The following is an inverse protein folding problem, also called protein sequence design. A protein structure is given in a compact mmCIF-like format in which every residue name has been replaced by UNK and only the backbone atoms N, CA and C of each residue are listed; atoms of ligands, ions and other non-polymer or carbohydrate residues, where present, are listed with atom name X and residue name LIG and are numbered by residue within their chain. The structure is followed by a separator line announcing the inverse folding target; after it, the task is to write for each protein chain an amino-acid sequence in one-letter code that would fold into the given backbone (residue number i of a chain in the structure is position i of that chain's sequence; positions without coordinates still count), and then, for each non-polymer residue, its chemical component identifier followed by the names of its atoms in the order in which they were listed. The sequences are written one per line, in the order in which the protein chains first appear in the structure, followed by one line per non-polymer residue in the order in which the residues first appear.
data_IF_091832183394
#
_entry.id   IF_091832183394
#
_cell.length_a   1.000
_cell.length_b   1.000
_cell.length_c   1.000
_cell.angle_alpha   90.00
_cell.angle_beta   90.00
_cell.angle_gamma   90.00
#
_symmetry.space_group_name_H-M   'P 1'
#
loop_
_entity.id
_entity.type
_entity.pdbx_description
1 polymer ?
#
# COMPACT_ATOMS: atom_id res chain seq x y z
N UNK A 1 11.05 -8.99 -27.96
CA UNK A 1 10.72 -7.58 -27.55
C UNK A 1 11.90 -7.14 -26.02
N UNK A 2 12.76 -8.21 -25.36
CA UNK A 2 14.15 -8.42 -24.92
C UNK A 2 14.29 -7.65 -26.45
N UNK A 3 15.10 -8.30 -27.51
CA UNK A 3 15.67 -7.49 -28.22
C UNK A 3 15.62 -6.34 -28.93
N UNK A 4 14.18 -6.03 -28.84
CA UNK A 4 13.47 -4.49 -29.11
C UNK A 4 14.31 -3.86 -28.00
N UNK A 5 14.00 -3.88 -27.00
CA UNK A 5 14.55 -3.30 -25.73
C UNK A 5 16.21 -2.93 -25.60
N UNK A 6 16.73 -4.01 -26.30
CA UNK A 6 18.24 -4.32 -26.40
C UNK A 6 18.98 -3.01 -27.30
N UNK A 7 18.15 -3.10 -28.11
CA UNK A 7 18.47 -1.64 -29.22
C UNK A 7 18.01 -0.66 -28.85
N UNK A 8 17.12 -0.07 -28.15
CA UNK A 8 16.71 1.14 -27.46
C UNK A 8 17.67 1.17 -26.16
N UNK A 9 18.37 0.57 -25.65
CA UNK A 9 19.68 0.39 -24.32
C UNK A 9 20.89 0.82 -25.21
N UNK A 10 21.24 0.01 -26.57
CA UNK A 10 22.30 0.43 -27.11
C UNK A 10 22.69 1.50 -27.99
N UNK A 11 21.32 2.46 -27.75
CA UNK A 11 21.61 3.98 -28.56
C UNK A 11 21.40 3.72 -30.07
N UNK A 12 21.15 2.42 -30.19
CA UNK A 12 20.63 2.14 -31.56
C UNK A 12 19.05 2.47 -31.51
N UNK A 13 18.37 3.90 -31.32
CA UNK A 13 17.39 4.46 -32.04
C UNK A 13 17.73 4.27 -33.76
N UNK A 14 18.62 3.84 -34.16
CA UNK A 14 18.54 3.53 -35.56
C UNK A 14 16.81 2.38 -36.05
N UNK A 15 16.12 2.97 -36.30
CA UNK A 15 14.99 2.07 -37.17
C UNK A 15 15.91 1.58 -38.27
N UNK A 16 15.14 0.44 -38.06
CA UNK A 16 15.35 -0.36 -39.29
C UNK A 16 14.62 0.45 -40.71
N UNK A 17 15.70 0.22 -41.94
CA UNK A 17 15.00 0.91 -43.12
C UNK A 17 13.67 0.22 -43.47
N UNK A 18 12.42 1.28 -43.48
CA UNK A 18 11.55 0.59 -44.37
C UNK A 18 11.55 -0.62 -45.11
N UNK A 19 11.81 -1.58 -44.83
CA UNK A 19 11.50 -2.84 -45.84
C UNK A 19 10.67 -2.65 -47.42
N UNK A 20 11.62 -2.62 -48.20
CA UNK A 20 11.13 -1.72 -49.73
C UNK A 20 9.52 -2.77 -49.70
N UNK A 21 9.40 -3.76 -48.93
CA UNK A 21 8.41 -5.16 -49.25
C UNK A 21 7.64 -5.23 -47.68
N UNK A 22 6.21 -4.87 -47.11
CA UNK A 22 5.47 -5.61 -46.30
C UNK A 22 5.85 -4.52 -45.20
N UNK A 23 4.54 -3.34 -45.12
CA UNK A 23 4.21 -2.14 -44.30
C UNK A 23 3.84 -3.38 -42.85
N UNK A 24 4.06 -4.39 -42.83
CA UNK A 24 3.80 -5.10 -41.30
C UNK A 24 3.62 -4.25 -40.31
N UNK A 25 2.61 -3.60 -40.25
CA UNK A 25 2.24 -2.90 -38.56
C UNK A 25 1.73 -1.83 -39.25
N UNK A 26 2.21 -0.78 -39.75
CA UNK A 26 1.47 0.34 -40.56
C UNK A 26 0.86 0.51 -41.22
N UNK A 27 -0.13 1.10 -41.09
CA UNK A 27 -1.33 1.06 -41.64
C UNK A 27 -2.11 2.68 -42.31
N UNK A 28 -2.39 2.37 -43.58
CA UNK A 28 -2.47 3.68 -43.95
C UNK A 28 -3.90 4.73 -43.69
N UNK A 29 -3.89 5.89 -43.49
CA UNK A 29 -4.85 6.32 -42.66
C UNK A 29 -5.39 7.41 -43.92
N UNK A 30 -4.55 7.87 -44.28
CA UNK A 30 -4.65 9.68 -45.05
C UNK A 30 -3.87 9.33 -46.61
N UNK A 31 -4.84 9.88 -47.75
CA UNK A 31 -3.96 9.80 -48.90
C UNK A 31 -4.27 11.24 -49.87
N UNK A 32 -3.10 11.65 -49.93
CA UNK A 32 -2.84 13.58 -50.36
C UNK A 32 -2.35 13.21 -51.77
N UNK A 33 -2.33 13.79 -52.74
CA UNK A 33 -2.10 14.01 -54.02
C UNK A 33 -0.60 13.64 -53.74
N UNK A 34 -0.03 14.35 -53.07
CA UNK A 34 2.21 13.77 -53.09
C UNK A 34 2.97 13.00 -51.58
N UNK A 35 1.06 12.30 -51.19
CA UNK A 35 1.68 11.75 -49.73
C UNK A 35 0.76 10.99 -49.02
N UNK A 36 1.21 9.98 -48.38
CA UNK A 36 0.50 9.39 -47.53
C UNK A 36 0.93 9.14 -45.75
N UNK A 37 0.04 9.50 -45.22
CA UNK A 37 0.23 9.21 -43.75
C UNK A 37 0.02 7.99 -43.34
N UNK A 38 0.76 7.26 -42.71
CA UNK A 38 0.74 6.05 -42.13
C UNK A 38 0.59 6.07 -40.84
N UNK A 39 -0.14 5.00 -39.76
CA UNK A 39 0.20 4.85 -38.61
C UNK A 39 0.40 3.32 -38.04
N UNK A 40 0.59 3.13 -37.09
CA UNK A 40 0.85 1.95 -36.29
C UNK A 40 0.12 1.99 -35.09
N UNK A 41 -1.55 1.43 -34.94
CA UNK A 41 -2.47 0.89 -34.07
C UNK A 41 -2.51 0.20 -32.93
N UNK A 42 -0.90 -0.59 -33.06
CA UNK A 42 -0.69 -1.73 -31.65
C UNK A 42 -1.62 -2.87 -32.64
N UNK A 43 -1.26 -4.14 -32.48
CA UNK A 43 -1.18 -5.29 -32.61
C UNK A 43 -2.51 -5.77 -31.55
N UNK A 44 -3.45 -6.53 -32.32
CA UNK A 44 -4.67 -6.61 -31.52
C UNK A 44 -5.44 -5.71 -30.89
N UNK A 45 -6.39 -5.90 -31.67
CA UNK A 45 -8.09 -4.75 -30.91
C UNK A 45 -8.64 -5.38 -30.17
N UNK A 46 -8.22 -6.93 -29.43
CA UNK A 46 -8.96 -7.29 -28.56
C UNK A 46 -9.09 -7.08 -26.85
N UNK A 47 -7.96 -6.07 -26.73
CA UNK A 47 -7.65 -5.20 -25.23
C UNK A 47 -7.18 -4.36 -25.05
N UNK A 48 -7.42 -3.55 -26.21
CA UNK A 48 -7.04 -1.87 -25.91
C UNK A 48 -7.83 -1.08 -26.81
N UNK A 49 -8.28 0.35 -26.70
CA UNK A 49 -8.67 0.79 -27.96
C UNK A 49 -7.70 0.90 -29.06
N UNK A 50 -7.53 1.09 -30.11
CA UNK A 50 -6.66 0.85 -30.79
C UNK A 50 -5.99 2.48 -31.07
N UNK A 51 -5.19 2.92 -30.21
CA UNK A 51 -4.52 4.05 -30.22
C UNK A 51 -3.49 4.19 -30.83
N UNK A 52 -3.05 4.84 -32.08
CA UNK A 52 -1.88 5.01 -32.23
C UNK A 52 -0.86 5.31 -31.60
N UNK A 53 0.30 4.60 -32.30
CA UNK A 53 1.66 4.41 -31.40
C UNK A 53 2.19 5.33 -32.24
N UNK A 54 2.41 5.22 -33.53
CA UNK A 54 3.46 6.22 -34.11
C UNK A 54 3.04 6.77 -35.46
N UNK A 55 3.21 7.86 -36.15
CA UNK A 55 2.90 8.11 -37.52
C UNK A 55 3.78 8.50 -38.27
N UNK A 56 3.91 7.93 -39.73
CA UNK A 56 5.28 8.88 -40.29
C UNK A 56 4.25 9.29 -42.00
N UNK A 57 5.40 9.87 -42.57
CA UNK A 57 4.35 10.44 -44.20
C UNK A 57 5.65 9.65 -45.22
N UNK A 58 4.81 9.30 -46.18
CA UNK A 58 5.99 8.59 -47.29
C UNK A 58 5.07 9.67 -48.30
N UNK A 59 6.32 10.33 -49.18
CA UNK A 59 6.09 11.09 -50.49
C UNK A 59 6.85 10.48 -51.49
N UNK A 60 7.21 11.54 -52.61
CA UNK A 60 7.84 11.32 -53.53
C UNK A 60 9.40 11.35 -53.27
N UNK A 61 10.06 12.07 -52.66
CA UNK A 61 11.01 12.59 -51.47
C UNK A 61 11.73 11.24 -50.32
N UNK A 62 10.33 10.47 -50.22
CA UNK A 62 11.29 9.06 -49.27
C UNK A 62 10.19 9.23 -48.11
N UNK A 63 10.38 8.67 -46.97
CA UNK A 63 9.61 8.30 -45.70
C UNK A 63 10.14 9.40 -44.88
N UNK A 64 9.39 9.75 -43.92
CA UNK A 64 9.89 10.69 -42.56
C UNK A 64 10.15 9.54 -41.64
N UNK A 65 11.35 10.39 -40.69
CA UNK A 65 11.20 9.34 -39.44
C UNK A 65 9.90 9.35 -38.56
N UNK A 66 9.64 8.48 -37.73
CA UNK A 66 8.30 7.91 -36.92
C UNK A 66 8.38 9.04 -36.16
N UNK A 67 6.97 9.76 -35.81
CA UNK A 67 6.85 10.42 -34.81
C UNK A 67 6.03 9.82 -33.64
N UNK A 68 6.61 9.44 -32.45
CA UNK A 68 5.60 8.70 -31.84
C UNK A 68 4.44 9.59 -30.71
N UNK A 69 3.61 9.21 -30.33
CA UNK A 69 1.94 9.43 -30.24
C UNK A 69 2.28 9.18 -28.60
N UNK A 70 1.72 7.71 -28.51
CA UNK A 70 0.86 7.28 -27.23
C UNK A 70 2.11 6.43 -26.81
N UNK A 71 3.32 7.13 -26.63
CA UNK A 71 4.47 6.20 -25.95
C UNK A 71 4.25 6.09 -24.16
N UNK A 72 4.11 5.13 -23.74
CA UNK A 72 3.99 4.95 -22.48
C UNK A 72 4.61 6.02 -21.14
N UNK A 73 3.90 6.03 -20.37
CA UNK A 73 4.32 6.92 -19.35
C UNK A 73 4.09 6.60 -18.12
N UNK A 74 4.85 6.03 -17.14
CA UNK A 74 4.69 5.22 -16.05
C UNK A 74 4.76 6.39 -15.16
N UNK A 75 3.50 6.73 -14.15
CA UNK A 75 3.62 8.05 -13.62
C UNK A 75 3.88 7.47 -11.76
N UNK A 76 3.86 6.31 -11.77
CA UNK A 76 4.05 5.65 -10.58
C UNK A 76 3.90 4.05 -10.16
N UNK A 77 4.29 3.18 -9.10
CA UNK A 77 4.65 1.97 -8.90
C UNK A 77 4.45 1.96 -7.26
N UNK A 78 3.73 0.97 -6.88
CA UNK A 78 3.15 0.63 -5.40
C UNK A 78 3.15 -0.57 -5.37
N UNK A 79 4.12 -1.74 -4.47
CA UNK A 79 5.14 -0.72 -3.35
C UNK A 79 6.11 -0.25 -4.45
N UNK A 80 6.93 1.09 -4.02
CA UNK A 80 8.18 1.22 -4.80
C UNK A 80 9.44 0.28 -4.50
N UNK A 81 9.16 -0.81 -3.71
CA UNK A 81 10.37 -1.62 -2.91
C UNK A 81 9.11 -2.93 -3.34
N UNK A 82 9.87 -3.60 -4.89
CA UNK A 82 8.93 -4.47 -5.52
C UNK A 82 9.45 -6.07 -4.69
N UNK A 83 8.85 -6.81 -4.31
CA UNK A 83 9.45 -7.83 -3.33
C UNK A 83 9.35 -9.27 -4.43
N UNK A 84 10.84 -9.89 -4.68
CA UNK A 84 10.43 -10.55 -5.64
C UNK A 84 9.32 -11.81 -5.45
N UNK A 85 8.79 -12.37 -6.30
CA UNK A 85 7.41 -13.23 -6.33
C UNK A 85 6.46 -12.59 -5.80
N UNK A 86 6.41 -11.53 -5.45
CA UNK A 86 4.98 -10.33 -5.12
C UNK A 86 4.65 -9.88 -6.69
N UNK A 87 3.36 -9.01 -6.10
CA UNK A 87 2.66 -8.32 -7.35
C UNK A 87 3.32 -6.56 -7.01
N UNK A 88 2.91 -5.64 -7.68
CA UNK A 88 2.91 -4.30 -7.50
C UNK A 88 1.76 -3.59 -8.58
N UNK A 89 1.40 -2.78 -8.29
CA UNK A 89 0.41 -2.03 -9.01
C UNK A 89 1.17 -0.74 -9.71
N UNK A 90 1.58 -1.09 -11.01
CA UNK A 90 1.90 0.24 -11.98
C UNK A 90 0.76 1.04 -12.74
N UNK A 91 0.82 2.44 -12.46
CA UNK A 91 0.07 3.20 -13.00
C UNK A 91 0.42 4.27 -13.80
N UNK A 92 -0.46 5.14 -14.79
CA UNK A 92 -0.09 5.64 -15.70
C UNK A 92 -0.75 5.79 -17.26
N UNK A 93 -0.27 6.97 -18.36
CA UNK A 93 -0.80 6.61 -19.48
C UNK A 93 -0.08 5.47 -20.47
N UNK A 94 -1.07 5.45 -21.04
CA UNK A 94 -0.56 4.30 -22.24
C UNK A 94 -0.20 2.80 -21.69
N UNK A 95 0.77 3.03 -20.49
CA UNK A 95 0.84 1.50 -19.96
C UNK A 95 0.16 0.08 -20.43
N UNK A 96 0.55 -0.92 -21.15
CA UNK A 96 0.83 -1.71 -21.99
C UNK A 96 0.66 -3.15 -20.69
N UNK A 97 0.62 -4.32 -21.29
CA UNK A 97 0.46 -5.43 -20.10
C UNK A 97 2.02 -6.23 -20.36
N UNK A 98 2.76 -5.17 -20.73
CA UNK A 98 4.63 -5.90 -20.79
C UNK A 98 5.46 -4.98 -20.31
N UNK A 99 6.19 -5.60 -19.59
CA UNK A 99 7.34 -4.47 -18.93
C UNK A 99 8.71 -5.01 -19.43
N UNK A 100 9.63 -4.78 -18.49
CA UNK A 100 11.19 -5.33 -18.22
C UNK A 100 11.66 -4.33 -17.35
N UNK A 101 12.69 -5.13 -16.58
CA UNK A 101 13.26 -4.57 -15.35
C UNK A 101 14.69 -4.60 -16.04
N UNK A 102 15.51 -3.33 -15.95
CA UNK A 102 16.90 -3.64 -16.48
C UNK A 102 17.38 -2.88 -15.57
N UNK A 103 18.96 -2.99 -15.66
CA UNK A 103 19.97 -3.39 -14.43
C UNK A 103 21.21 -2.78 -14.97
N UNK A 104 22.31 -2.13 -15.33
CA UNK A 104 23.11 -2.45 -15.57
C UNK A 104 23.40 -2.30 -17.44
N UNK A 105 22.47 -1.17 -17.41
CA UNK A 105 21.67 -1.55 -19.50
C UNK A 105 21.58 -2.82 -19.51
N UNK A 106 21.28 -3.48 -18.68
CA UNK A 106 20.95 -5.33 -19.59
C UNK A 106 19.72 -5.62 -19.22
N UNK A 107 19.05 -6.35 -19.92
CA UNK A 107 17.80 -6.36 -19.42
C UNK A 107 17.60 -7.79 -18.77
N UNK A 108 17.65 -7.56 -17.20
CA UNK A 108 17.63 -8.74 -16.13
C UNK A 108 16.38 -9.53 -16.10
N UNK A 109 14.64 -8.56 -16.73
CA UNK A 109 13.69 -9.82 -16.66
C UNK A 109 12.37 -8.79 -17.68
N UNK A 110 12.10 -10.00 -18.24
CA UNK A 110 10.68 -9.26 -19.23
C UNK A 110 9.81 -9.70 -17.93
N UNK A 111 8.80 -9.16 -17.90
CA UNK A 111 7.69 -8.82 -17.12
C UNK A 111 6.33 -8.96 -17.79
N UNK A 112 5.40 -9.29 -17.45
CA UNK A 112 4.00 -9.43 -17.50
C UNK A 112 3.06 -8.80 -16.64
N UNK A 113 2.20 -8.31 -16.80
CA UNK A 113 1.33 -7.54 -16.09
C UNK A 113 -0.31 -7.93 -16.63
N UNK A 114 -0.95 -8.16 -15.48
CA UNK A 114 -2.73 -8.04 -15.92
C UNK A 114 -3.38 -6.91 -15.53
N UNK A 115 -4.08 -6.86 -16.13
CA UNK A 115 -5.11 -6.02 -16.06
C UNK A 115 -6.25 -6.48 -14.45
N UNK A 116 -6.01 -5.82 -13.40
CA UNK A 116 -7.24 -6.20 -12.66
C UNK A 116 -8.32 -6.44 -13.18
N UNK A 117 -9.24 -7.78 -12.93
CA UNK A 117 -10.75 -7.81 -13.83
C UNK A 117 -11.81 -6.30 -12.61
N UNK A 118 -11.97 -5.58 -13.56
CA UNK A 118 -12.59 -4.42 -13.38
C UNK A 118 -13.36 -5.11 -14.03
N UNK A 119 -14.89 -5.69 -13.53
CA UNK A 119 -16.34 -6.19 -14.23
C UNK A 119 -16.66 -4.30 -14.28
N UNK A 120 -16.76 -4.29 -16.11
CA UNK A 120 -18.15 -3.53 -16.33
C UNK A 120 -18.08 -2.08 -15.81
N UNK A 121 -16.84 -1.56 -15.44
CA UNK A 121 -17.21 0.17 -14.52
C UNK A 121 -16.67 1.10 -15.71
N UNK A 122 -18.06 2.26 -16.17
CA UNK A 122 -17.56 3.12 -16.85
C UNK A 122 -16.18 3.76 -16.37
N UNK A 123 -15.08 3.88 -15.50
CA UNK A 123 -14.23 4.28 -15.20
C UNK A 123 -13.18 4.68 -15.61
N UNK A 124 -12.92 5.92 -16.12
CA UNK A 124 -11.59 5.83 -17.69
C UNK A 124 -10.30 5.50 -16.75
N UNK A 125 -10.46 5.73 -15.71
CA UNK A 125 -8.72 5.60 -15.00
C UNK A 125 -8.77 4.70 -14.60
N UNK A 126 -9.48 3.48 -14.81
CA UNK A 126 -8.97 1.98 -14.42
C UNK A 126 -8.05 1.21 -15.89
N UNK A 127 -8.19 2.51 -16.90
CA UNK A 127 -7.01 2.00 -18.16
C UNK A 127 -6.00 1.89 -18.07
N UNK A 128 -5.21 2.94 -17.13
CA UNK A 128 -4.21 3.31 -16.48
C UNK A 128 -3.31 1.77 -16.23
N UNK A 129 -4.38 1.33 -15.29
CA UNK A 129 -3.77 0.37 -13.91
C UNK A 129 -3.06 -0.85 -14.17
N UNK A 130 -2.15 -1.15 -13.86
CA UNK A 130 -1.60 -2.96 -13.97
C UNK A 130 -1.36 -3.50 -13.10
N UNK A 131 -1.45 -4.57 -13.08
CA UNK A 131 -0.76 -5.41 -12.07
C UNK A 131 0.24 -6.63 -12.48
N UNK A 132 2.05 -5.84 -12.10
CA UNK A 132 2.70 -5.98 -12.56
C UNK A 132 3.34 -7.11 -11.72
N UNK A 133 3.51 -8.64 -12.19
CA UNK A 133 4.02 -9.81 -11.09
C UNK A 133 5.74 -9.41 -11.33
N UNK A 134 5.91 -9.73 -10.15
CA UNK A 134 7.83 -9.23 -10.05
C UNK A 134 8.27 -11.07 -10.04
N UNK A 135 9.24 -10.94 -11.02
CA UNK A 135 10.03 -12.33 -10.84
C UNK A 135 10.51 -13.00 -9.46
N UNK A 136 10.73 -13.87 -9.51
CA UNK A 136 11.63 -14.71 -7.99
C UNK A 136 12.78 -14.72 -7.95
N UNK A 137 13.64 -15.02 -8.96
CA UNK A 137 15.14 -15.12 -8.98
C UNK A 137 15.97 -13.59 -9.49
N UNK A 138 15.53 -12.70 -9.24
CA UNK A 138 15.81 -11.29 -9.46
C UNK A 138 16.94 -11.17 -8.20
N UNK A 139 18.11 -10.48 -8.54
CA UNK A 139 19.02 -9.85 -7.75
C UNK A 139 18.13 -8.53 -6.50
N UNK A 140 18.94 -8.08 -5.94
CA UNK A 140 18.02 -6.91 -5.23
C UNK A 140 19.12 -5.65 -5.64
N UNK A 141 18.32 -4.88 -5.62
CA UNK A 141 19.10 -3.80 -5.94
C UNK A 141 18.18 -2.45 -6.88
N UNK A 142 18.48 -1.72 -7.46
CA UNK A 142 18.01 -0.70 -7.69
C UNK A 142 17.99 -0.73 -9.69
N UNK A 143 16.77 -0.79 -10.05
CA UNK A 143 16.28 -1.32 -11.82
C UNK A 143 15.48 -0.02 -12.43
N UNK A 144 15.50 0.10 -13.72
CA UNK A 144 15.10 0.62 -14.33
C UNK A 144 13.95 -0.53 -15.09
N UNK A 145 12.66 0.03 -14.58
CA UNK A 145 11.32 -0.25 -15.29
C UNK A 145 10.53 -0.03 -16.23
N UNK A 146 11.05 -0.32 -17.32
CA UNK A 146 10.22 0.06 -18.73
C UNK A 146 8.80 -0.30 -18.97
N UNK A 147 7.61 -0.04 -19.39
CA UNK A 147 6.45 0.12 -19.77
C UNK A 147 6.69 0.00 -21.25
N UNK A 148 6.52 -1.02 -21.79
CA UNK A 148 5.64 -1.42 -23.28
C UNK A 148 4.77 -0.74 -23.89
N UNK A 149 4.11 -0.37 -25.01
CA UNK A 149 2.64 0.34 -24.96
C UNK A 149 2.42 -0.41 -26.60
N UNK A 150 3.43 -1.57 -26.88
CA UNK A 150 3.14 -1.87 -28.19
C UNK A 150 3.82 -1.29 -29.17
N UNK A 151 4.32 -1.91 -30.69
CA UNK A 151 4.80 -1.50 -31.61
C UNK A 151 6.49 -1.16 -31.44
N UNK A 152 6.79 -2.27 -31.50
CA UNK A 152 8.68 -2.82 -32.18
C UNK A 152 9.27 -1.81 -30.82
N UNK A 153 10.45 -1.18 -31.07
CA UNK A 153 10.98 -0.57 -30.30
C UNK A 153 10.89 0.96 -29.61
N UNK A 154 10.04 1.88 -30.90
CA UNK A 154 9.30 3.01 -30.67
C UNK A 154 8.10 2.69 -29.09
N UNK A 155 7.58 1.75 -29.20
CA UNK A 155 6.87 0.78 -28.20
C UNK A 155 7.72 1.36 -26.51
N UNK A 156 8.53 1.33 -26.17
CA UNK A 156 9.01 1.51 -25.05
C UNK A 156 9.02 3.25 -24.96
N UNK A 157 8.59 3.32 -23.14
CA UNK A 157 8.31 4.44 -22.43
C UNK A 157 9.85 4.89 -22.16
N UNK A 158 9.84 6.48 -21.42
CA UNK A 158 11.04 6.65 -20.29
C UNK A 158 11.33 5.69 -19.04
N UNK A 159 12.46 5.28 -18.47
CA UNK A 159 12.44 4.57 -17.25
C UNK A 159 11.81 5.14 -16.39
N UNK A 160 11.49 4.46 -15.21
CA UNK A 160 10.80 4.08 -13.86
C UNK A 160 11.79 3.58 -12.81
N UNK A 161 12.23 4.55 -12.14
CA UNK A 161 13.44 3.97 -11.08
C UNK A 161 12.43 2.77 -9.85
N UNK A 162 12.57 2.27 -10.15
CA UNK A 162 12.03 0.81 -8.50
C UNK A 162 13.21 0.20 -8.28
N UNK A 163 13.01 0.08 -6.75
CA UNK A 163 13.99 -0.92 -6.21
C UNK A 163 13.47 -2.68 -5.75
N UNK A 164 14.05 -3.50 -6.61
CA UNK A 164 13.85 -4.65 -6.18
C UNK A 164 14.69 -5.60 -4.73
N UNK A 165 13.80 -5.87 -3.66
CA UNK A 165 14.36 -6.34 -2.33
C UNK A 165 13.68 -8.02 -2.18
N UNK A 166 14.32 -8.85 -1.56
CA UNK A 166 14.08 -9.96 -1.05
C UNK A 166 12.82 -9.29 -0.64
N UNK A 167 11.93 -11.13 -0.51
CA UNK A 167 10.73 -11.35 0.28
C UNK A 167 11.66 -10.98 1.70
N UNK A 168 11.42 -10.29 3.22
CA UNK A 168 11.83 -10.26 4.38
C UNK A 168 11.41 -11.77 4.63
N UNK A 169 12.86 -12.11 5.15
CA UNK A 169 12.59 -13.85 5.53
C UNK A 169 11.63 -13.86 6.84
N UNK A 170 10.92 -14.74 7.29
CA UNK A 170 9.80 -14.83 8.55
C UNK A 170 11.13 -14.96 9.64
N UNK A 171 10.50 -14.43 10.90
CA UNK A 171 11.42 -13.62 11.79
C UNK A 171 11.77 -14.99 12.47
N UNK A 172 13.18 -14.65 12.68
CA UNK A 172 14.24 -16.04 12.64
C UNK A 172 13.68 -17.04 13.71
N UNK A 173 13.16 -15.69 14.65
CA UNK A 173 12.92 -16.58 16.38
C UNK A 173 11.22 -16.17 16.24
N UNK A 174 10.53 -17.56 16.62
CA UNK A 174 9.41 -17.46 17.08
C UNK A 174 9.50 -17.82 19.18
N UNK A 175 9.06 -17.40 19.31
CA UNK A 175 8.38 -16.70 20.87
C UNK A 175 7.22 -17.12 20.98
N UNK A 176 6.91 -18.80 21.81
CA UNK A 176 5.93 -19.18 22.24
C UNK A 176 5.09 -18.48 23.52
N UNK A 177 4.13 -17.81 23.59
CA UNK A 177 3.77 -16.85 24.36
C UNK A 177 3.15 -17.83 25.83
N UNK A 178 2.86 -18.78 25.30
CA UNK A 178 2.34 -20.28 26.43
C UNK A 178 3.70 -20.29 27.36
N UNK A 179 4.94 -20.51 27.01
CA UNK A 179 6.28 -20.61 27.86
C UNK A 179 6.27 -18.92 28.73
N UNK A 180 5.87 -18.21 28.49
CA UNK A 180 5.83 -16.67 29.34
C UNK A 180 4.31 -16.70 30.04
N UNK A 181 3.91 -17.86 30.30
CA UNK A 181 2.32 -17.53 31.43
C UNK A 181 1.11 -17.32 30.84
N UNK A 182 1.17 -16.92 29.83
CA UNK A 182 0.01 -16.64 29.33
C UNK A 182 -0.99 -17.90 29.49
N UNK A 183 -2.30 -17.76 29.81
CA UNK A 183 -3.58 -18.37 30.49
C UNK A 183 -4.33 -18.49 29.14
N UNK A 184 -5.10 -17.59 28.51
CA UNK A 184 -6.17 -17.70 27.03
C UNK A 184 -7.68 -17.91 27.65
N UNK A 185 -7.72 -17.76 29.05
CA UNK A 185 -9.39 -18.27 28.99
C UNK A 185 -10.09 -17.45 29.27
N UNK A 186 -10.06 -15.95 28.91
CA UNK A 186 -10.98 -15.00 28.56
C UNK A 186 -11.66 -14.05 30.11
N UNK A 187 -10.52 -14.84 31.33
CA UNK A 187 -10.90 -14.29 32.61
C UNK A 187 -9.55 -13.44 32.94
N UNK A 188 -8.62 -14.41 33.09
CA UNK A 188 -7.17 -14.19 33.65
C UNK A 188 -6.66 -13.14 32.92
N UNK A 189 -6.25 -11.63 33.48
CA UNK A 189 -5.38 -10.87 32.60
C UNK A 189 -4.00 -11.42 32.13
N UNK A 190 -4.17 -11.65 31.38
CA UNK A 190 -2.56 -12.28 29.95
C UNK A 190 -1.74 -10.95 29.59
N UNK A 191 -1.97 -9.52 30.36
CA UNK A 191 -1.18 -8.92 29.64
C UNK A 191 0.47 -8.56 29.80
N UNK A 192 0.11 -8.95 31.00
CA UNK A 192 2.06 -8.93 31.42
C UNK A 192 2.81 -10.43 30.67
N UNK A 193 2.39 -11.36 30.89
CA UNK A 193 2.52 -12.67 30.32
C UNK A 193 2.99 -12.41 28.71
N UNK A 194 2.08 -11.31 27.84
CA UNK A 194 2.13 -11.21 26.61
C UNK A 194 3.80 -10.17 26.34
N UNK A 195 3.53 -9.33 27.19
CA UNK A 195 4.46 -8.13 27.13
C UNK A 195 5.82 -9.32 27.82
N UNK A 196 5.96 -10.15 28.77
CA UNK A 196 7.23 -10.58 28.43
C UNK A 196 7.70 -11.78 27.14
N UNK A 197 6.86 -12.09 26.36
CA UNK A 197 6.77 -12.75 25.37
C UNK A 197 7.54 -11.53 24.22
N UNK A 198 6.76 -10.28 24.20
CA UNK A 198 7.06 -9.23 23.31
C UNK A 198 8.50 -8.84 23.58
N UNK A 199 9.20 -8.53 24.88
CA UNK A 199 10.21 -8.42 25.38
C UNK A 199 11.22 -9.47 25.41
N UNK A 200 10.88 -10.59 25.57
CA UNK A 200 11.68 -11.39 24.70
C UNK A 200 12.14 -11.57 22.81
N UNK A 201 11.39 -11.57 22.39
CA UNK A 201 11.15 -11.36 21.05
C UNK A 201 12.00 -10.14 20.46
N UNK A 202 12.15 -9.08 21.42
CA UNK A 202 12.98 -7.54 21.40
C UNK A 202 14.43 -8.04 21.59
N UNK A 203 14.50 -8.52 22.80
CA UNK A 203 15.96 -8.92 23.10
C UNK A 203 16.42 -9.88 21.58
N UNK A 204 15.91 -10.82 21.48
CA UNK A 204 16.31 -11.47 20.51
C UNK A 204 16.81 -10.97 19.12
N UNK A 205 16.71 -9.35 18.92
CA UNK A 205 16.70 -8.77 18.03
C UNK A 205 15.19 -8.54 16.37
N UNK A 206 14.32 -8.85 17.66
CA UNK A 206 12.93 -8.71 16.47
C UNK A 206 12.93 -10.55 16.78
N UNK A 207 11.26 -10.79 16.32
CA UNK A 207 10.81 -11.88 16.45
C UNK A 207 9.01 -12.50 16.18
N UNK A 208 8.84 -13.17 16.37
CA UNK A 208 7.47 -13.55 15.97
C UNK A 208 7.19 -14.43 17.54
N UNK A 209 6.01 -13.46 17.95
CA UNK A 209 5.34 -13.80 19.40
C UNK A 209 3.88 -14.85 19.07
N UNK A 210 4.16 -15.61 19.05
CA UNK A 210 2.60 -16.88 18.77
C UNK A 210 2.25 -16.99 20.11
N UNK A 211 0.48 -16.61 20.06
CA UNK A 211 -0.37 -16.90 21.02
C UNK A 211 -1.28 -18.09 20.32
N UNK A 212 -1.47 -19.01 20.77
CA UNK A 212 -2.43 -20.28 20.44
C UNK A 212 -3.81 -19.58 20.40
N UNK A 213 -4.49 -20.90 19.84
CA UNK A 213 -5.96 -20.72 20.16
C UNK A 213 -6.14 -20.30 21.86
N UNK A 214 -7.20 -19.20 21.87
CA UNK A 214 -7.59 -18.90 23.68
C UNK A 214 -8.45 -17.52 23.30
N UNK A 215 -8.52 -16.73 24.50
CA UNK A 215 -9.51 -15.91 24.64
C UNK A 215 -8.44 -14.55 25.83
N UNK A 216 -7.71 -13.83 25.36
CA UNK A 216 -6.28 -13.05 26.06
C UNK A 216 -6.76 -12.04 26.33
N UNK A 217 -6.95 -11.95 27.55
CA UNK A 217 -7.84 -10.39 28.04
C UNK A 217 -6.37 -9.63 28.79
N UNK A 218 -6.50 -8.34 28.10
CA UNK A 218 -5.31 -7.38 28.22
C UNK A 218 -6.03 -6.17 28.93
N UNK A 219 -5.17 -5.77 29.71
CA UNK A 219 -5.98 -4.63 30.76
C UNK A 219 -4.72 -3.32 30.44
N UNK A 220 -4.25 -3.17 29.50
CA UNK A 220 -2.93 -2.18 29.06
C UNK A 220 -2.87 -2.33 27.85
N UNK A 221 -2.09 -1.40 26.73
CA UNK A 221 -1.59 -1.02 26.17
C UNK A 221 -0.48 -2.78 25.32
N UNK A 222 -0.26 -3.05 24.51
CA UNK A 222 0.89 -3.56 24.09
C UNK A 222 1.38 -3.04 23.05
N UNK A 223 2.65 -2.75 23.26
CA UNK A 223 3.57 -1.85 22.61
C UNK A 223 4.44 -3.14 21.87
N UNK A 224 4.66 -3.09 20.68
CA UNK A 224 5.38 -3.80 19.83
C UNK A 224 6.65 -2.94 19.33
N UNK A 225 7.56 -3.04 19.80
CA UNK A 225 8.63 -2.76 18.86
C UNK A 225 9.15 -3.27 17.54
N UNK A 226 10.28 -2.12 17.64
CA UNK A 226 10.63 -2.76 15.99
C UNK A 226 11.26 -4.18 15.92
N UNK A 227 10.48 -4.63 14.37
CA UNK A 227 10.76 -6.15 14.41
C UNK A 227 10.28 -7.15 15.10
N UNK A 228 9.43 -6.63 15.92
CA UNK A 228 8.16 -7.95 16.59
C UNK A 228 7.08 -7.93 16.48
N UNK A 229 6.42 -9.04 15.69
CA UNK A 229 5.19 -9.40 15.27
C UNK A 229 4.42 -10.43 16.24
N UNK A 230 3.25 -9.88 16.32
CA UNK A 230 2.15 -10.68 17.40
C UNK A 230 1.26 -11.01 16.53
N UNK A 231 1.37 -12.99 16.42
CA UNK A 231 0.63 -13.48 15.60
C UNK A 231 -0.37 -14.72 16.34
N UNK A 232 -1.62 -14.51 15.57
CA UNK A 232 -2.42 -15.36 15.97
C UNK A 232 -2.58 -16.77 15.51
N UNK A 233 -3.30 -17.94 16.04
CA UNK A 233 -3.48 -19.18 14.71
C UNK A 233 -4.89 -18.94 13.69
N UNK A 234 -5.39 -18.41 13.73
CA UNK A 234 -6.62 -17.50 12.98
C UNK A 234 -7.30 -16.45 13.61
N UNK A 235 -7.84 -15.86 12.70
CA UNK A 235 -8.92 -13.90 13.90
C UNK A 235 -9.91 -14.84 14.82
N UNK A 236 -10.53 -16.37 14.27
CA UNK A 236 -12.12 -16.57 14.57
C UNK A 236 -11.34 -17.47 15.70
N UNK A 237 -10.05 -18.23 15.92
CA UNK A 237 -9.93 -18.65 17.19
C UNK A 237 -8.51 -17.41 18.42
N UNK A 238 -8.10 -16.89 17.59
CA UNK A 238 -7.11 -15.89 18.87
C UNK A 238 -8.10 -14.54 18.66
N UNK A 239 -8.26 -14.59 20.00
CA UNK A 239 -8.94 -13.25 20.54
C UNK A 239 -8.38 -12.72 21.43
N UNK A 240 -7.63 -11.02 21.49
CA UNK A 240 -6.95 -10.62 22.03
C UNK A 240 -8.24 -9.29 22.62
N UNK A 241 -8.37 -9.13 23.93
CA UNK A 241 -10.00 -8.53 24.06
C UNK A 241 -9.37 -8.00 25.69
N UNK A 242 -9.80 -6.38 25.19
CA UNK A 242 -9.94 -5.47 26.12
C UNK A 242 -10.75 -5.71 27.33
N UNK A 243 -9.86 -5.34 28.77
CA UNK A 243 -10.52 -5.76 29.95
C UNK A 243 -12.09 -5.18 30.04
N UNK A 244 -12.88 -5.79 30.42
CA UNK A 244 -14.03 -5.29 30.71
C UNK A 244 -14.17 -5.27 32.12
N UNK A 245 -13.19 -5.10 33.17
CA UNK A 245 -13.38 -5.40 34.26
C UNK A 245 -12.09 -3.79 34.69
N UNK A 246 -10.83 -4.07 33.97
CA UNK A 246 -10.15 -2.45 34.09
C UNK A 246 -9.95 -1.39 33.24
N UNK A 247 -10.66 -0.54 32.99
CA UNK A 247 -10.87 0.24 31.97
C UNK A 247 -8.93 0.85 31.92
N UNK A 248 -9.01 0.93 30.71
CA UNK A 248 -7.58 0.76 29.92
C UNK A 248 -7.17 2.38 30.04
N UNK A 249 -6.12 2.49 30.98
CA UNK A 249 -5.60 3.58 31.44
C UNK A 249 -4.38 3.63 30.72
N UNK A 250 -4.31 4.93 30.30
CA UNK A 250 -3.22 5.52 29.55
C UNK A 250 -3.69 6.63 28.19
N UNK A 251 -2.46 6.92 27.79
CA UNK A 251 -2.47 8.50 26.57
C UNK A 251 -2.14 8.07 25.37
N UNK A 252 -2.27 8.18 24.13
CA UNK A 252 -1.85 7.97 23.20
C UNK A 252 -0.45 9.08 23.80
N UNK A 253 0.85 8.00 23.08
CA UNK A 253 1.91 9.50 23.28
C UNK A 253 2.15 10.57 22.74
N UNK A 254 2.43 11.54 23.25
CA UNK A 254 1.82 12.95 22.04
C UNK A 254 3.13 12.90 21.26
N UNK A 255 4.51 12.15 21.69
CA UNK A 255 5.96 12.17 21.04
C UNK A 255 5.49 11.29 19.11
N UNK A 256 4.27 10.50 19.96
CA UNK A 256 3.83 9.69 18.31
C UNK A 256 2.94 11.13 17.51
N UNK A 257 2.82 11.86 17.54
CA UNK A 257 1.99 13.33 16.77
C UNK A 257 3.87 13.88 15.97
N UNK A 258 3.61 13.98 14.61
CA UNK A 258 4.45 14.48 13.68
C UNK A 258 3.93 15.67 12.83
N UNK A 259 4.71 16.65 12.58
CA UNK A 259 4.10 17.13 11.32
C UNK A 259 5.14 17.17 10.30
N UNK A 260 4.42 16.53 9.31
CA UNK A 260 5.53 17.44 7.71
C UNK A 260 6.28 18.35 7.69
N UNK A 261 7.20 18.04 7.28
CA UNK A 261 8.69 18.75 7.04
C UNK A 261 8.28 20.08 5.92
N UNK A 262 7.77 21.18 6.40
CA UNK A 262 7.32 22.15 5.41
C UNK A 262 5.83 22.28 5.43
N UNK A 263 4.75 21.98 6.84
CA UNK A 263 3.85 22.14 6.80
C UNK A 263 3.25 22.93 8.54
N UNK A 264 3.82 24.38 8.29
CA UNK A 264 3.47 25.15 9.25
C UNK A 264 1.54 25.25 10.00
N UNK A 265 1.20 25.36 11.26
CA UNK A 265 0.19 25.98 11.16
C UNK A 265 -0.95 26.55 10.37
N UNK A 266 -0.24 27.81 9.76
CA UNK A 266 -1.06 28.46 8.22
C UNK A 266 -1.00 27.70 7.54
N UNK A 267 -0.41 26.89 6.52
CA UNK A 267 -0.52 25.88 5.74
C UNK A 267 -1.60 24.84 6.20
N UNK A 268 -1.64 24.11 7.29
CA UNK A 268 -2.89 23.38 7.65
C UNK A 268 -3.79 24.39 7.62
N UNK A 269 -4.26 25.38 7.90
CA UNK A 269 -5.60 26.45 8.01
C UNK A 269 -5.84 26.68 6.56
N UNK A 270 -4.82 26.83 6.07
CA UNK A 270 -4.95 27.48 4.28
C UNK A 270 -5.51 26.39 3.65
N UNK A 271 -4.99 25.25 3.91
CA UNK A 271 -6.03 23.47 3.80
C UNK A 271 -6.93 23.16 4.06
N UNK A 272 -7.59 24.29 4.89
CA UNK A 272 -8.80 23.57 5.65
C UNK A 272 -8.93 22.47 6.80
N UNK A 273 -7.80 22.35 6.87
CA UNK A 273 -7.48 21.02 8.15
C UNK A 273 -7.64 21.70 9.25
N UNK A 274 -8.33 21.00 10.41
CA UNK A 274 -8.41 21.71 11.24
C UNK A 274 -6.64 21.30 12.29
N UNK A 275 -5.94 22.43 12.25
CA UNK A 275 -4.56 22.67 13.16
C UNK A 275 -4.95 22.55 14.78
N UNK A 276 -5.92 21.99 15.27
CA UNK A 276 -6.43 22.03 16.59
C UNK A 276 -6.63 20.61 16.99
N UNK A 277 -6.96 20.10 16.54
CA UNK A 277 -7.60 18.67 16.82
C UNK A 277 -6.33 17.69 17.20
N UNK A 278 -5.31 18.06 16.93
CA UNK A 278 -4.22 16.86 17.89
C UNK A 278 -3.54 17.39 18.98
N UNK A 279 -3.69 18.74 19.31
CA UNK A 279 -2.99 19.62 19.75
C UNK A 279 -4.34 19.94 21.32
N UNK A 280 -5.26 20.02 21.28
CA UNK A 280 -6.45 20.71 22.28
C UNK A 280 -6.78 19.69 23.27
N UNK A 281 -6.38 18.33 23.48
CA UNK A 281 -6.82 17.75 24.28
C UNK A 281 -7.83 16.12 23.98
N UNK A 282 -7.66 15.88 22.67
CA UNK A 282 -9.11 14.94 22.07
C UNK A 282 -8.01 13.54 22.41
N UNK A 283 -6.79 13.45 22.58
CA UNK A 283 -6.27 12.23 22.79
C UNK A 283 -5.75 12.24 24.47
N UNK A 284 -6.24 13.44 24.97
CA UNK A 284 -5.73 12.99 26.21
C UNK A 284 -6.36 12.08 27.40
N UNK A 285 -6.31 11.28 28.19
CA UNK A 285 -6.89 10.16 29.09
C UNK A 285 -7.60 9.02 28.33
N UNK A 286 -7.05 8.79 26.55
CA UNK A 286 -7.14 7.89 25.72
C UNK A 286 -6.19 7.03 25.62
N UNK A 287 -6.75 5.44 25.24
CA UNK A 287 -5.27 5.00 25.13
C UNK A 287 -5.66 3.82 23.79
N UNK A 288 -5.13 3.52 23.57
CA UNK A 288 -4.97 2.69 22.07
C UNK A 288 -4.52 1.07 22.68
N UNK A 289 -5.43 0.16 21.77
CA UNK A 289 -4.86 -1.51 22.60
C UNK A 289 -3.49 -1.81 22.25
N UNK A 290 -3.04 -1.92 20.68
CA UNK A 290 -1.65 -2.37 20.45
C UNK A 290 -0.99 -1.27 19.61
N UNK A 291 0.25 -0.95 19.79
CA UNK A 291 1.15 0.16 19.30
C UNK A 291 2.19 -0.64 18.48
N UNK A 292 1.94 -0.42 16.75
CA UNK A 292 2.92 -1.26 15.86
C UNK A 292 3.94 0.08 15.64
N UNK A 293 5.30 0.08 15.80
CA UNK A 293 6.78 0.63 15.06
C UNK A 293 7.18 0.01 13.88
N UNK A 294 8.05 0.61 13.71
CA UNK A 294 8.81 0.03 12.33
C UNK A 294 8.84 -1.27 11.89
N UNK A 295 8.56 -1.99 11.10
CA UNK A 295 8.74 -3.36 10.76
C UNK A 295 7.74 -4.33 11.96
N UNK A 296 7.23 -3.81 13.13
CA UNK A 296 6.17 -4.54 13.32
C UNK A 296 4.73 -4.73 13.26
N UNK A 297 4.13 -6.09 13.52
CA UNK A 297 3.62 -6.65 12.74
C UNK A 297 1.86 -6.73 13.53
N UNK A 298 1.12 -6.78 13.54
CA UNK A 298 -0.48 -8.09 14.33
C UNK A 298 -0.64 -8.99 12.82
N UNK A 299 -0.71 -9.68 13.32
CA UNK A 299 -1.49 -10.86 12.20
C UNK A 299 -2.61 -11.92 12.72
N UNK A 300 -3.26 -12.51 12.11
CA UNK A 300 -4.16 -13.55 11.87
C UNK A 300 -4.58 -14.25 13.21
N UNK A 301 -5.41 -12.61 14.04
CA UNK A 301 -6.27 -12.22 15.56
C UNK A 301 -7.26 -11.50 15.33
N UNK A 302 -7.93 -11.96 16.12
CA UNK A 302 -9.31 -10.80 16.87
C UNK A 302 -8.38 -9.64 17.75
N UNK A 303 -8.74 -8.04 17.46
CA UNK A 303 -8.32 -7.36 18.42
C UNK A 303 -9.92 -6.81 18.55
N UNK A 304 -10.15 -7.32 19.78
CA UNK A 304 -11.87 -6.60 20.33
C UNK A 304 -11.69 -5.94 21.42
N UNK A 305 -12.07 -5.01 21.06
CA UNK A 305 -11.86 -3.19 21.90
C UNK A 305 -13.39 -2.88 22.71
N UNK A 306 -14.28 -3.64 22.15
CA UNK A 306 -15.74 -3.37 22.34
C UNK A 306 -16.12 -3.23 23.53
N UNK A 307 -15.47 -3.73 24.61
CA UNK A 307 -15.88 -3.80 25.76
C UNK A 307 -15.03 -2.80 26.78
N UNK A 308 -14.31 -1.59 26.50
CA UNK A 308 -13.64 -0.39 26.80
C UNK A 308 -14.12 0.65 26.53
N UNK A 309 -14.23 1.72 26.95
CA UNK A 309 -14.65 3.02 26.53
C UNK A 309 -13.43 4.06 26.57
N UNK A 310 -12.36 3.75 26.54
CA UNK A 310 -11.38 4.42 27.12
C UNK A 310 -9.81 4.42 26.19
N UNK A 311 -10.56 3.02 24.86
CA UNK A 311 -9.51 3.44 23.67
C UNK A 311 -10.31 4.23 22.69
N UNK A 312 -9.43 4.98 22.52
CA UNK A 312 -9.80 5.73 21.20
C UNK A 312 -8.86 5.60 19.97
N UNK A 313 -7.86 4.10 19.47
CA UNK A 313 -7.63 3.89 18.78
C UNK A 313 -7.06 2.32 18.88
N UNK A 314 -7.61 1.12 18.18
CA UNK A 314 -7.25 -0.03 18.30
C UNK A 314 -6.06 -0.43 17.92
N UNK A 315 -5.62 -0.10 17.02
CA UNK A 315 -4.54 -0.28 16.58
C UNK A 315 -3.78 0.73 16.10
N UNK A 316 -2.91 1.46 16.78
CA UNK A 316 -1.43 2.64 16.82
C UNK A 316 -0.50 2.39 15.96
N UNK A 317 -0.30 3.03 14.85
CA UNK A 317 0.54 2.94 13.80
C UNK A 317 1.76 4.12 13.93
N UNK A 318 3.08 3.90 14.84
CA UNK A 318 3.56 5.38 15.30
C UNK A 318 5.25 4.49 15.31
N UNK A 319 6.37 5.14 15.00
CA UNK A 319 7.41 5.49 15.77
C UNK A 319 7.32 6.29 16.82
N UNK A 320 8.34 6.00 17.65
CA UNK A 320 8.64 6.81 18.71
C UNK A 320 9.07 8.24 18.43
N UNK A 321 8.84 9.27 19.20
CA UNK A 321 9.24 10.82 18.25
C UNK A 321 8.55 11.41 17.43
N UNK A 322 7.56 10.71 16.59
CA UNK A 322 6.98 11.36 15.58
C UNK A 322 7.53 10.96 14.42
N UNK A 323 8.93 10.20 14.56
CA UNK A 323 9.82 9.50 13.01
C UNK A 323 8.64 8.81 11.87
N UNK A 324 9.31 8.65 11.09
CA UNK A 324 8.65 7.50 10.30
C UNK A 324 8.49 6.47 10.30
N UNK A 325 7.32 5.88 10.80
CA UNK A 325 6.82 4.55 10.54
C UNK A 325 7.17 3.95 9.37
N UNK A 326 7.95 2.82 9.24
CA UNK A 326 8.33 1.71 8.16
C UNK A 326 7.38 0.69 8.22
N UNK A 327 7.05 0.11 6.86
CA UNK A 327 6.60 -0.95 6.72
C UNK A 327 6.00 -2.02 7.90
N UNK A 328 4.80 -1.01 8.63
CA UNK A 328 4.12 -1.70 10.16
C UNK A 328 3.20 -2.62 8.85
N UNK A 329 2.55 -3.61 9.59
CA UNK A 329 1.41 -4.69 9.21
C UNK A 329 0.52 -5.19 10.01
N UNK A 330 -0.74 -4.81 9.35
CA UNK A 330 -1.97 -5.88 9.62
C UNK A 330 -2.73 -6.51 8.38
N UNK A 331 -2.15 -7.48 8.94
CA UNK A 331 -3.12 -8.71 7.85
C UNK A 331 -3.77 -9.99 8.48
N UNK A 332 -5.12 -10.29 7.86
CA UNK A 332 -5.75 -11.29 8.36
C UNK A 332 -6.02 -11.15 9.65
N UNK A 333 -6.90 -10.25 10.00
CA UNK A 333 -7.16 -9.52 11.11
C UNK A 333 -8.63 -9.44 11.33
N UNK A 334 -9.25 -9.24 12.47
CA UNK A 334 -10.35 -8.61 12.26
C UNK A 334 -10.29 -7.75 13.84
N UNK A 335 -10.75 -6.45 13.52
CA UNK A 335 -10.30 -5.04 14.12
C UNK A 335 -12.33 -4.66 14.92
N UNK A 336 -11.94 -5.00 16.36
CA UNK A 336 -13.74 -4.65 16.78
C UNK A 336 -14.22 -3.90 17.63
N UNK A 337 -14.59 -2.81 17.84
CA UNK A 337 -15.09 -1.71 18.51
C UNK A 337 -16.46 -0.93 18.67
N UNK A 338 -17.66 -1.99 18.78
CA UNK A 338 -18.70 -1.87 18.10
C UNK A 338 -19.69 -0.88 19.27
N UNK A 339 -19.34 -1.20 20.42
CA UNK A 339 -20.30 -0.80 21.51
C UNK A 339 -19.59 0.80 21.73
N UNK A 340 -20.99 1.74 21.24
CA UNK A 340 -21.63 3.08 21.67
C UNK A 340 -20.41 3.32 23.32
N UNK A 341 -19.85 4.13 23.15
CA UNK A 341 -19.11 5.09 24.02
C UNK A 341 -20.58 6.04 24.66
N UNK A 342 -21.13 6.16 25.76
CA UNK A 342 -22.43 6.92 26.12
C UNK A 342 -21.78 7.97 25.84
N UNK A 343 -22.75 8.65 24.87
CA UNK A 343 -23.45 10.07 24.95
C UNK A 343 -23.38 10.80 25.70
N UNK A 344 -22.99 11.67 26.33
CA UNK A 344 -23.04 12.78 27.04
C UNK A 344 -23.05 14.05 26.16
N UNK A 345 -23.58 15.31 25.72
CA UNK A 345 -23.81 15.98 25.27
C UNK A 345 -22.59 17.18 25.37
N UNK A 346 -22.34 16.55 24.16
CA UNK A 346 -20.96 17.39 23.31
C UNK A 346 -19.43 18.04 24.00
N UNK A 347 -18.90 17.72 24.56
CA UNK A 347 -17.70 17.99 24.21
C UNK A 347 -16.33 16.99 24.37
N UNK A 348 -16.34 16.02 24.17
CA UNK A 348 -15.47 14.78 24.11
C UNK A 348 -15.64 14.03 22.61
N UNK A 349 -15.15 14.39 21.64
CA UNK A 349 -14.78 13.55 20.45
C UNK A 349 -14.39 11.78 20.92
N UNK A 350 -15.19 11.56 21.62
CA UNK A 350 -14.76 9.71 21.45
C UNK A 350 -14.84 9.05 20.64
N UNK A 351 -14.92 9.69 19.71
CA UNK A 351 -15.22 8.28 17.93
C UNK A 351 -13.41 7.09 18.21
N UNK A 352 -13.52 6.13 18.01
CA UNK A 352 -12.75 5.02 18.34
C UNK A 352 -12.06 5.14 17.17
N UNK A 353 -10.73 4.73 16.76
CA UNK A 353 -10.45 4.65 15.36
C UNK A 353 -10.29 2.95 15.25
N UNK A 354 -10.63 2.52 13.87
CA UNK A 354 -9.87 1.25 13.94
C UNK A 354 -8.86 0.85 13.77
N UNK A 355 -7.77 1.83 13.10
CA UNK A 355 -6.69 2.28 12.87
C UNK A 355 -6.16 3.65 13.04
N UNK A 356 -5.03 3.89 13.79
CA UNK A 356 -4.98 5.28 13.76
C UNK A 356 -3.40 5.67 13.50
N UNK A 357 -2.86 6.54 12.63
CA UNK A 357 -1.66 6.82 12.47
C UNK A 357 -1.40 8.25 12.43
N UNK A 358 -0.58 8.41 13.78
CA UNK A 358 -0.39 10.27 14.01
C UNK A 358 0.59 10.72 13.36
N UNK A 359 1.35 9.64 12.92
CA UNK A 359 2.67 10.44 11.76
C UNK A 359 3.33 9.82 10.62
N UNK A 360 4.07 10.19 9.91
CA UNK A 360 4.25 10.26 8.52
C UNK A 360 4.27 8.24 8.36
N UNK A 361 3.80 7.62 7.22
CA UNK A 361 4.20 6.37 7.29
C UNK A 361 4.54 5.60 6.27
N UNK A 362 5.58 4.69 6.13
CA UNK A 362 6.06 4.38 4.19
C UNK A 362 5.94 2.71 4.19
N UNK A 363 5.27 2.16 3.09
CA UNK A 363 5.36 0.50 3.00
C UNK A 363 4.60 -0.14 3.79
N UNK A 364 3.66 0.87 4.38
CA UNK A 364 2.39 0.00 5.38
C UNK A 364 1.35 -1.01 4.12
N UNK A 365 1.37 -2.09 5.17
CA UNK A 365 0.46 -2.90 4.92
C UNK A 365 -0.91 -2.83 5.62
N UNK A 366 -2.04 -3.25 5.10
CA UNK A 366 -3.06 -3.43 5.41
C UNK A 366 -4.03 -4.12 4.66
N UNK A 367 -4.39 -5.35 5.02
CA UNK A 367 -4.53 -6.32 3.97
C UNK A 367 -5.67 -7.41 4.86
N UNK A 368 -6.82 -7.81 3.48
CA UNK A 368 -7.72 -9.23 4.58
C UNK A 368 -7.79 -8.76 5.61
N UNK A 369 -8.31 -7.33 5.86
CA UNK A 369 -8.59 -6.96 7.54
C UNK A 369 -9.99 -6.89 8.12
N UNK A 370 -11.09 -7.51 8.43
CA UNK A 370 -12.38 -6.64 8.72
C UNK A 370 -12.01 -5.64 10.12
N UNK A 371 -12.96 -4.72 9.63
CA UNK A 371 -12.08 -3.22 10.84
C UNK A 371 -14.17 -3.07 10.72
N UNK A 372 -14.24 -3.17 12.08
CA UNK A 372 -15.40 -2.83 13.08
C UNK A 372 -15.91 -2.07 13.50
N UNK A 373 -15.85 -0.75 14.06
CA UNK A 373 -15.49 0.47 14.77
C UNK A 373 -16.92 1.19 14.60
N UNK A 374 -16.73 1.75 15.74
CA UNK A 374 -18.07 2.92 16.32
C UNK A 374 -17.34 4.14 16.56
N UNK A 375 -16.82 4.57 14.99
CA UNK A 375 -15.99 5.74 14.32
C UNK A 375 -15.78 5.94 13.36
N UNK A 376 -14.05 5.63 13.26
CA UNK A 376 -13.17 6.17 12.12
C UNK A 376 -12.59 4.33 11.44
N UNK A 377 -13.12 3.92 10.55
CA UNK A 377 -12.10 2.96 10.28
C UNK A 377 -10.60 2.83 10.03
N UNK A 378 -10.04 3.70 9.44
CA UNK A 378 -8.79 3.82 9.70
C UNK A 378 -8.37 5.51 9.40
N UNK A 379 -7.68 6.06 10.44
CA UNK A 379 -7.25 7.51 10.14
C UNK A 379 -6.18 7.92 10.57
N UNK A 380 -5.78 8.74 9.34
CA UNK A 380 -4.88 9.46 9.11
C UNK A 380 -4.04 11.02 9.41
N UNK A 381 -3.48 11.45 10.80
CA UNK A 381 -3.37 12.85 11.60
C UNK A 381 -2.18 13.04 10.96
N UNK A 382 -2.22 14.11 11.11
CA UNK A 382 -1.75 15.16 9.96
C UNK A 382 0.00 14.40 9.76
N UNK A 383 0.42 13.65 8.82
CA UNK A 383 1.56 13.07 8.30
C UNK A 383 1.66 13.02 6.65
N UNK A 384 2.86 12.42 6.00
CA UNK A 384 2.72 12.01 4.81
C UNK A 384 2.51 10.15 4.86
N UNK A 385 2.16 9.64 4.25
CA UNK A 385 1.54 7.84 3.83
C UNK A 385 1.93 7.66 2.63
N UNK A 386 3.28 6.62 2.13
CA UNK A 386 3.75 6.45 1.03
C UNK A 386 4.20 5.38 0.87
N UNK A 387 3.34 4.45 -0.06
CA UNK A 387 3.84 3.17 -0.98
C UNK A 387 2.98 2.29 0.06
N UNK A 388 1.71 2.63 0.71
CA UNK A 388 1.09 1.76 1.55
C UNK A 388 -0.14 1.61 0.35
N UNK A 389 -0.07 -0.29 1.46
CA UNK A 389 -1.28 -1.45 0.74
C UNK A 389 -2.41 -1.43 1.51
N UNK A 390 -2.66 -1.07 0.65
CA UNK A 390 -4.65 -1.10 1.50
C UNK A 390 -5.43 -2.15 1.10
N UNK A 391 -5.52 -3.65 1.03
CA UNK A 391 -5.94 -4.40 -0.02
C UNK A 391 -7.30 -5.56 0.70
N UNK A 392 -8.56 -5.90 0.11
CA UNK A 392 -8.70 -6.82 0.48
C UNK A 392 -9.66 -6.91 1.90
N UNK A 393 -9.59 -5.57 2.38
CA UNK A 393 -10.17 -5.34 3.79
C UNK A 393 -11.79 -4.64 3.85
N UNK A 394 -12.66 -4.99 4.64
CA UNK A 394 -13.94 -4.68 4.72
C UNK A 394 -14.24 -3.98 5.98
N UNK A 395 -14.38 -2.18 5.77
CA UNK A 395 -15.21 -1.25 6.63
C UNK A 395 -16.11 -1.72 7.44
N UNK A 396 -16.54 -1.49 8.24
CA UNK A 396 -17.98 -1.54 8.90
C UNK A 396 -18.34 -0.99 9.66
N UNK A 397 -19.19 -0.10 10.19
CA UNK A 397 -19.68 0.98 11.21
C UNK A 397 -21.07 0.66 11.50
N UNK A 398 -21.18 0.49 12.80
CA UNK A 398 -22.18 0.41 14.01
C UNK A 398 -23.18 1.58 14.01
N UNK A 399 -22.41 2.87 13.72
CA UNK A 399 -22.94 4.12 13.65
C UNK A 399 -23.55 4.19 12.25
N UNK A 400 -24.67 4.54 11.87
CA UNK A 400 -25.09 5.05 10.62
C UNK A 400 -25.26 6.37 9.96
N UNK A 401 -24.56 7.22 11.13
CA UNK A 401 -24.62 8.82 10.85
C UNK A 401 -22.70 8.78 11.22
N UNK A 402 -22.30 7.70 11.12
CA UNK A 402 -20.53 7.56 11.73
C UNK A 402 -19.69 8.47 10.44
N UNK A 403 -18.58 9.36 10.77
CA UNK A 403 -18.70 10.22 9.60
C UNK A 403 -17.57 9.58 8.79
N UNK A 404 -16.74 8.58 8.64
CA UNK A 404 -15.94 8.07 7.58
C UNK A 404 -15.44 6.62 7.61
N UNK A 405 -15.32 6.02 6.68
CA UNK A 405 -14.63 4.02 6.82
C UNK A 405 -13.04 4.43 6.68
N UNK A 406 -13.03 5.05 5.56
CA UNK A 406 -11.32 5.45 5.39
C UNK A 406 -11.10 7.23 5.15
N UNK A 407 -10.74 7.15 6.22
CA UNK A 407 -10.00 9.17 6.12
C UNK A 407 -8.27 9.28 6.03
N UNK A 408 -8.24 9.43 4.99
CA UNK A 408 -6.67 9.92 4.36
C UNK A 408 -6.25 11.13 3.84
N UNK A 409 -5.16 11.79 4.39
CA UNK A 409 -5.12 13.32 4.13
C UNK A 409 -5.13 13.37 2.80
N UNK A 410 -4.98 14.74 1.75
CA UNK A 410 -4.71 14.93 0.66
C UNK A 410 -2.77 14.83 0.65
N UNK A 411 -2.06 14.73 1.47
CA UNK A 411 -0.33 14.32 1.91
C UNK A 411 -0.22 12.36 1.52
N UNK A 412 -1.59 11.62 1.94
CA UNK A 412 -1.48 10.65 1.00
C UNK A 412 -1.06 9.88 -0.43
N UNK A 413 0.33 9.81 -0.51
CA UNK A 413 0.69 9.40 -1.67
C UNK A 413 1.12 7.98 -2.19
N UNK A 414 0.99 7.53 -3.57
CA UNK A 414 0.86 6.51 -3.75
C UNK A 414 0.60 4.92 -3.24
N UNK A 415 -1.07 5.41 -2.46
CA UNK A 415 -1.46 4.08 -2.12
C UNK A 415 -2.59 3.35 -2.84
N UNK A 416 -2.07 2.07 -2.78
CA UNK A 416 -2.72 0.89 -3.60
C UNK A 416 -4.12 0.79 -2.62
N UNK A 417 -5.51 0.72 -3.03
CA UNK A 417 -6.54 0.32 -2.26
C UNK A 417 -7.57 -0.35 -3.59
N UNK A 418 -7.86 -1.84 -2.71
CA UNK A 418 -8.08 -2.55 -3.58
C UNK A 418 -9.01 -3.15 -2.68
N UNK A 419 -10.29 -3.86 -3.15
CA UNK A 419 -11.45 -4.46 -2.82
C UNK A 419 -12.43 -4.03 -2.43
N UNK A 420 -13.52 -4.53 -1.54
CA UNK A 420 -14.78 -3.23 -1.15
C UNK A 420 -14.42 -2.90 0.21
N UNK A 421 -14.48 -1.78 -0.92
CA UNK A 421 -14.60 -0.37 -0.04
C UNK A 421 -15.75 -0.41 0.31
#
# INVERSE_FOLDING_TARGET
MRASLERVLAGKREWPPAPAEKDRGWRKVEHREDSVLLCDTGGNASSYPAVVKALRVRNSRGVSEPHVLNRPEVWGVSPRKLVVGDSATVWGANVGVRFALVRDGKVAAVCHAYQPYCTHSHRPEARFIRLLAVPENLPTGRYALYAWGGFADLGWGEPFEVEIVQRPAPPKTTIHAKEHGIVGDGVSDDTEAIERAIAAAAKAGGGRVALPHGRFVISRALNLPENVQLAGQSPESTILEASRWKAFQGQIPEQCFSRPEGYSPETYKRAGWGVDWVMEGVFKNVAHMVWLQSGSAVENLTLDATNSTRIAAVVLIADKDGKVCRSPVVRNCQILCERMGLYGDWPDYRVTRGILLPSSTEDMVVERTKISVNGVGMEHMPGITRGARIRYNTFTTADPHGPFELWMPRTTQECLIEGNL
#
